data_IF_823302908329
#
_entry.id   IF_823302908329
#
_cell.length_a   1.000
_cell.length_b   1.000
_cell.length_c   1.000
_cell.angle_alpha   90.00
_cell.angle_beta   90.00
_cell.angle_gamma   90.00
#
_symmetry.space_group_name_H-M   'P 1'
#
loop_
_entity.id
_entity.type
_entity.pdbx_description
1 polymer ?
#
# COMPACT_ATOMS: atom_id res chain seq x y z
N UNK A 1 -17.26 8.34 20.57
CA UNK A 1 -16.33 8.76 19.34
C UNK A 1 -15.45 9.85 19.83
N UNK A 2 -15.97 11.19 19.76
CA UNK A 2 -15.16 12.64 20.42
C UNK A 2 -15.01 12.11 22.03
N UNK A 3 -15.94 11.80 22.70
CA UNK A 3 -15.59 11.36 23.88
C UNK A 3 -14.37 10.85 24.21
N UNK A 4 -14.32 9.55 23.32
CA UNK A 4 -12.62 8.26 23.47
C UNK A 4 -11.51 9.56 22.74
N UNK A 5 -12.04 10.29 22.12
CA UNK A 5 -10.68 11.13 21.74
C UNK A 5 -9.92 11.83 22.77
N UNK A 6 -11.18 12.46 23.60
CA UNK A 6 -10.71 13.60 24.58
C UNK A 6 -9.82 12.67 25.79
N UNK A 7 -10.33 11.71 25.93
CA UNK A 7 -9.75 10.66 27.29
C UNK A 7 -8.40 10.24 27.02
N UNK A 8 -8.13 10.19 25.75
CA UNK A 8 -6.35 10.17 25.34
C UNK A 8 -5.95 11.15 25.25
N UNK A 9 -6.41 12.09 25.28
CA UNK A 9 -5.93 13.64 25.64
C UNK A 9 -5.74 14.02 26.93
N UNK A 10 -6.25 13.06 27.96
CA UNK A 10 -6.31 13.05 29.04
C UNK A 10 -5.50 12.02 29.94
N UNK A 11 -4.36 11.50 29.14
CA UNK A 11 -3.44 10.91 29.55
C UNK A 11 -3.55 9.50 29.76
N UNK A 12 -4.47 9.08 29.41
CA UNK A 12 -5.20 7.12 29.51
C UNK A 12 -4.26 6.71 28.40
N UNK A 13 -3.60 5.99 28.79
CA UNK A 13 -2.87 5.46 27.56
C UNK A 13 -3.38 4.66 26.65
N UNK A 14 -3.55 4.90 25.25
CA UNK A 14 -4.29 4.44 24.21
C UNK A 14 -3.89 2.53 24.04
N UNK A 15 -5.06 1.94 24.02
CA UNK A 15 -5.39 0.74 23.80
C UNK A 15 -4.85 -0.52 22.85
N UNK A 16 -3.78 -1.17 22.88
CA UNK A 16 -3.18 -2.01 22.10
C UNK A 16 -4.47 -2.93 21.51
N UNK A 17 -4.58 -2.57 20.28
CA UNK A 17 -5.96 -3.20 19.55
C UNK A 17 -5.37 -4.56 18.94
N UNK A 18 -4.33 -4.40 18.30
CA UNK A 18 -3.61 -5.66 17.49
C UNK A 18 -1.95 -5.42 17.20
N UNK A 19 -1.49 -6.66 17.47
CA UNK A 19 -0.16 -6.27 17.25
C UNK A 19 0.82 -7.43 16.26
N UNK A 20 1.12 -7.26 15.92
CA UNK A 20 2.14 -7.70 14.71
C UNK A 20 3.86 -7.78 14.73
N UNK A 21 4.67 -8.87 14.53
CA UNK A 21 6.00 -8.41 14.81
C UNK A 21 6.38 -7.16 15.77
N UNK A 22 7.01 -6.05 14.99
CA UNK A 22 7.16 -5.53 15.94
C UNK A 22 6.37 -4.10 15.75
N UNK A 23 5.42 -3.89 15.37
CA UNK A 23 4.11 -3.14 15.13
C UNK A 23 3.20 -3.38 15.94
N UNK A 24 2.50 -2.36 16.76
CA UNK A 24 1.34 -2.39 17.46
C UNK A 24 0.68 -1.14 16.99
N UNK A 25 -1.10 -1.67 16.87
CA UNK A 25 -1.59 -0.60 16.93
C UNK A 25 -2.43 -0.78 17.73
N UNK A 26 -2.73 0.79 17.95
CA UNK A 26 -3.86 1.02 19.67
C UNK A 26 -5.14 1.27 18.68
N UNK A 27 -5.79 1.66 19.77
CA UNK A 27 -7.40 2.64 19.40
C UNK A 27 -7.32 3.93 18.79
N UNK A 28 -6.26 4.72 19.50
CA UNK A 28 -5.76 5.80 18.12
C UNK A 28 -5.64 5.57 16.83
N UNK A 29 -4.60 4.84 16.61
CA UNK A 29 -4.31 4.33 15.37
C UNK A 29 -5.29 4.24 14.27
N UNK A 30 -6.39 3.16 15.22
CA UNK A 30 -7.70 2.65 14.55
C UNK A 30 -8.28 3.97 13.82
N UNK A 31 -8.82 4.36 14.76
CA UNK A 31 -9.47 5.77 14.70
C UNK A 31 -9.03 6.87 13.39
N UNK A 32 -7.63 6.66 13.15
CA UNK A 32 -7.16 7.31 11.49
C UNK A 32 -7.64 6.95 10.36
N UNK A 33 -8.26 5.39 10.30
CA UNK A 33 -9.15 4.82 9.64
C UNK A 33 -10.44 5.19 9.24
N UNK A 34 -10.89 6.17 9.85
CA UNK A 34 -12.52 6.99 9.34
C UNK A 34 -11.96 8.14 8.59
N UNK A 35 -13.40 7.87 7.60
CA UNK A 35 -13.19 8.95 6.36
C UNK A 35 -12.90 10.38 6.86
N UNK A 36 -12.00 10.60 6.32
CA UNK A 36 -11.32 12.71 6.09
C UNK A 36 -10.16 12.83 6.86
N UNK A 37 -9.82 11.26 7.87
CA UNK A 37 -8.39 11.39 8.39
C UNK A 37 -7.24 10.98 7.88
N UNK A 38 -6.16 11.46 8.03
CA UNK A 38 -5.17 11.19 7.53
C UNK A 38 -4.45 9.94 8.21
N UNK A 39 -4.08 8.50 7.64
CA UNK A 39 -3.79 7.60 7.95
C UNK A 39 -2.02 7.95 8.33
N UNK A 40 -1.63 7.11 9.08
CA UNK A 40 -0.32 7.25 9.89
C UNK A 40 0.75 6.19 9.53
N UNK A 41 1.87 6.54 9.92
CA UNK A 41 2.88 5.13 9.71
C UNK A 41 2.43 3.75 10.26
N UNK A 42 2.18 3.70 11.03
CA UNK A 42 1.83 3.11 11.74
C UNK A 42 1.15 1.69 11.40
N UNK A 43 -0.61 2.41 10.65
CA UNK A 43 -1.67 1.84 9.87
C UNK A 43 -0.81 1.54 8.00
N UNK A 44 0.26 2.25 7.66
CA UNK A 44 0.85 1.72 6.73
C UNK A 44 1.85 0.74 6.76
N UNK A 45 2.87 0.87 7.51
CA UNK A 45 3.76 -0.57 7.76
C UNK A 45 2.87 -1.76 8.18
N UNK A 46 1.95 -1.72 9.19
CA UNK A 46 1.30 -2.76 9.23
C UNK A 46 0.49 -3.56 8.58
N UNK A 47 -0.22 -2.55 7.36
CA UNK A 47 -1.00 -2.89 6.63
C UNK A 47 0.19 -3.68 4.93
N UNK A 48 1.35 -3.12 4.69
CA UNK A 48 2.28 -3.69 4.06
C UNK A 48 3.05 -4.76 4.25
N UNK A 49 3.00 -5.22 6.12
CA UNK A 49 3.33 -6.82 6.28
C UNK A 49 1.90 -7.38 5.82
N UNK A 50 1.46 -7.16 6.33
CA UNK A 50 -0.65 -7.78 5.73
C UNK A 50 0.00 -8.33 3.94
N UNK A 51 0.45 -7.37 3.21
CA UNK A 51 0.41 -7.34 2.28
C UNK A 51 1.57 -8.33 1.31
N UNK A 52 2.66 -8.04 2.10
CA UNK A 52 4.01 -8.86 2.14
C UNK A 52 3.30 -10.51 1.66
N UNK A 53 2.52 -10.90 3.08
CA UNK A 53 2.26 -12.17 3.32
C UNK A 53 1.52 -13.02 1.92
N UNK A 54 1.05 -12.12 1.21
CA UNK A 54 0.25 -12.47 -0.05
C UNK A 54 1.48 -13.81 -1.05
N UNK A 55 0.84 -15.08 -0.63
CA UNK A 55 1.59 -15.66 -1.09
C UNK A 55 1.59 -15.87 -2.97
N UNK A 56 1.77 -15.15 -3.25
CA UNK A 56 2.29 -15.08 -4.90
C UNK A 56 2.11 -17.03 -5.04
N UNK A 57 1.00 -17.19 -5.47
CA UNK A 57 1.23 -18.72 -6.16
C UNK A 57 1.72 -18.38 -7.06
N UNK A 58 2.82 -18.78 -6.79
CA UNK A 58 4.09 -18.67 -8.07
C UNK A 58 3.80 -20.25 -8.91
N UNK A 59 2.80 -20.23 -10.12
CA UNK A 59 3.00 -21.35 -11.06
C UNK A 59 4.16 -22.05 -11.46
N UNK A 60 4.56 -22.64 -10.37
CA UNK A 60 6.34 -23.36 -10.33
C UNK A 60 6.13 -24.67 -11.39
N UNK A 61 5.97 -24.29 -11.91
CA UNK A 61 6.54 -24.79 -13.47
C UNK A 61 6.20 -24.37 -14.94
N UNK A 62 7.29 -23.39 -15.18
CA UNK A 62 7.64 -23.47 -16.49
C UNK A 62 8.75 -22.34 -16.31
N UNK A 63 9.77 -22.43 -16.18
CA UNK A 63 11.03 -21.43 -15.91
C UNK A 63 10.75 -20.46 -17.41
N UNK A 64 10.70 -19.56 -17.78
CA UNK A 64 11.01 -18.23 -18.42
C UNK A 64 11.44 -17.00 -17.47
N UNK A 65 12.43 -16.88 -17.02
CA UNK A 65 12.63 -15.64 -15.75
C UNK A 65 13.02 -14.40 -17.13
N UNK A 66 12.19 -13.95 -17.49
CA UNK A 66 12.09 -12.79 -18.00
C UNK A 66 12.07 -11.32 -16.87
N UNK A 67 13.66 -11.27 -16.34
CA UNK A 67 13.97 -10.23 -15.60
C UNK A 67 13.62 -8.29 -16.18
N UNK A 68 12.11 -7.89 -16.05
CA UNK A 68 11.68 -6.92 -16.69
C UNK A 68 12.66 -5.94 -15.58
N UNK A 69 13.75 -5.25 -15.49
CA UNK A 69 14.19 -4.32 -14.63
C UNK A 69 13.60 -2.74 -14.76
N UNK A 70 12.26 -2.96 -14.01
CA UNK A 70 11.62 -1.81 -14.47
C UNK A 70 11.25 -1.30 -13.11
N UNK A 71 11.29 0.15 -12.69
CA UNK A 71 10.84 1.09 -11.65
C UNK A 71 9.61 1.67 -12.37
N UNK A 72 8.63 1.88 -11.69
CA UNK A 72 7.55 2.26 -11.78
C UNK A 72 6.93 2.96 -10.71
N UNK A 73 6.90 4.37 -10.72
CA UNK A 73 6.90 5.00 -9.85
C UNK A 73 4.57 5.43 -9.94
N UNK A 74 4.24 5.75 -8.26
CA UNK A 74 3.17 5.73 -8.77
C UNK A 74 2.32 6.54 -7.47
N UNK A 75 2.14 7.94 -8.37
CA UNK A 75 1.86 8.74 -7.00
C UNK A 75 0.08 9.45 -7.29
N UNK A 76 -0.74 9.27 -6.28
CA UNK A 76 -1.91 9.56 -6.34
C UNK A 76 -2.43 10.98 -7.19
N UNK A 77 -1.37 11.98 -6.73
CA UNK A 77 -1.41 13.51 -6.62
C UNK A 77 -1.01 13.65 -8.27
N UNK A 78 -0.11 12.51 -9.12
CA UNK A 78 0.56 12.91 -10.33
C UNK A 78 1.74 13.42 -10.15
N UNK A 79 2.61 13.54 -9.13
CA UNK A 79 3.72 14.09 -8.53
C UNK A 79 5.27 13.38 -10.20
N UNK A 80 6.03 14.09 -10.32
CA UNK A 80 6.86 13.32 -11.53
C UNK A 80 7.68 12.60 -10.80
N UNK A 81 8.02 12.46 -9.84
CA UNK A 81 8.34 11.38 -9.32
C UNK A 81 10.34 11.00 -10.13
N UNK A 82 10.90 12.04 -10.94
CA UNK A 82 12.13 11.89 -11.58
C UNK A 82 13.30 12.03 -10.12
N UNK A 83 13.21 12.72 -9.26
CA UNK A 83 14.31 12.81 -8.05
C UNK A 83 13.67 11.32 -7.15
N UNK A 84 13.10 10.94 -6.82
CA UNK A 84 13.19 10.10 -6.35
C UNK A 84 13.30 8.53 -7.11
N UNK A 85 12.98 8.39 -8.47
CA UNK A 85 14.01 7.16 -9.17
C UNK A 85 14.88 7.77 -9.29
N UNK A 86 15.72 8.39 -9.36
CA UNK A 86 16.90 8.77 -9.90
C UNK A 86 17.65 8.80 -8.51
N UNK A 87 17.34 9.04 -7.41
CA UNK A 87 17.93 8.59 -5.89
C UNK A 87 17.66 7.22 -6.06
N UNK A 88 16.87 6.00 -5.89
CA UNK A 88 16.64 4.85 -5.73
C UNK A 88 17.51 4.55 -7.06
N UNK A 89 17.49 4.84 -7.99
CA UNK A 89 18.66 3.86 -8.89
C UNK A 89 20.11 4.48 -8.38
N UNK A 90 20.42 5.40 -8.26
CA UNK A 90 21.50 5.83 -7.41
C UNK A 90 22.18 5.08 -6.76
N UNK A 91 20.86 4.83 -5.06
CA UNK A 91 21.31 3.97 -4.23
C UNK A 91 21.54 2.79 -4.37
N UNK A 92 20.77 2.12 -5.52
CA UNK A 92 21.25 0.58 -5.61
C UNK A 92 22.60 0.31 -6.44
N UNK A 93 22.79 1.33 -7.50
CA UNK A 93 24.43 1.00 -7.80
C UNK A 93 25.12 1.61 -7.01
N UNK A 94 25.08 2.16 -5.96
CA UNK A 94 26.03 1.96 -4.44
C UNK A 94 26.54 0.44 -4.15
N UNK A 95 24.89 -0.19 -3.75
CA UNK A 95 24.78 -1.38 -3.17
C UNK A 95 25.04 -2.71 -3.86
N UNK A 96 24.92 -2.84 -5.21
CA UNK A 96 24.96 -3.66 -5.70
C UNK A 96 26.75 -3.55 -6.58
N UNK A 97 28.05 -3.60 -5.81
CA UNK A 97 29.36 -3.59 -5.83
C UNK A 97 29.99 -4.41 -7.16
N UNK A 98 29.28 -5.79 -7.13
CA UNK A 98 29.88 -7.11 -7.47
C UNK A 98 29.36 -6.84 -9.00
N UNK A 99 28.10 -6.47 -9.57
CA UNK A 99 27.65 -6.71 -10.70
C UNK A 99 28.84 -5.95 -11.69
N UNK A 100 29.31 -6.07 -12.75
CA UNK A 100 30.01 -5.54 -13.98
C UNK A 100 29.49 -4.50 -14.86
N UNK A 101 28.08 -4.34 -14.82
CA UNK A 101 27.29 -3.73 -15.64
C UNK A 101 25.75 -3.05 -14.45
N UNK A 102 25.96 -1.70 -14.09
CA UNK A 102 24.88 -1.18 -13.26
C UNK A 102 23.49 -1.69 -14.63
N UNK A 103 22.74 -2.24 -13.58
CA UNK A 103 21.16 -2.43 -14.66
C UNK A 103 20.85 -1.03 -14.68
N UNK A 104 20.66 -0.18 -15.58
CA UNK A 104 19.93 0.96 -15.31
C UNK A 104 18.14 0.88 -15.32
N UNK A 105 17.87 0.47 -14.75
CA UNK A 105 16.04 0.41 -14.49
C UNK A 105 15.05 1.79 -15.17
N UNK A 106 14.68 1.21 -16.26
CA UNK A 106 13.58 2.11 -17.01
C UNK A 106 12.65 2.35 -15.94
N UNK A 107 12.61 4.25 -16.01
CA UNK A 107 12.13 4.58 -14.40
C UNK A 107 10.44 5.13 -15.45
N UNK A 108 9.47 4.50 -14.90
CA UNK A 108 7.81 4.87 -15.81
C UNK A 108 7.03 5.94 -14.39
N UNK A 109 6.98 6.77 -14.87
CA UNK A 109 5.69 7.48 -13.87
C UNK A 109 4.08 7.30 -14.83
N UNK A 110 3.73 6.35 -14.48
CA UNK A 110 2.18 5.97 -14.61
C UNK A 110 1.12 6.88 -14.24
N UNK A 111 0.49 7.89 -15.32
CA UNK A 111 -0.61 9.22 -15.24
C UNK A 111 -1.42 7.99 -15.25
N UNK A 112 -1.77 7.05 -15.55
CA UNK A 112 -3.12 6.44 -16.06
C UNK A 112 -3.69 5.69 -14.37
N UNK A 113 -3.28 5.98 -13.87
CA UNK A 113 -3.77 5.32 -12.31
C UNK A 113 -4.59 6.12 -11.31
N UNK A 114 -5.49 5.25 -10.67
CA UNK A 114 -6.51 6.08 -9.93
C UNK A 114 -5.73 7.39 -8.96
N UNK A 115 -6.03 8.38 -9.12
CA UNK A 115 -5.57 9.43 -8.36
C UNK A 115 -6.72 10.05 -7.34
N UNK A 116 -5.87 10.49 -6.33
CA UNK A 116 -6.86 11.08 -5.38
C UNK A 116 -7.20 12.63 -5.55
N UNK A 117 -8.89 13.02 -4.96
CA UNK A 117 -9.11 13.64 -5.03
C UNK A 117 -8.89 15.09 -4.02
N UNK A 118 -7.99 14.64 -2.57
CA UNK A 118 -8.42 15.45 -1.60
C UNK A 118 -6.70 15.47 -1.27
N UNK A 119 -6.56 15.48 0.46
CA UNK A 119 -5.47 15.98 1.03
C UNK A 119 -5.01 15.02 1.79
N UNK A 120 -6.18 13.86 2.21
CA UNK A 120 -5.80 12.76 3.38
C UNK A 120 -6.28 11.33 2.73
N UNK A 121 -5.87 11.03 1.71
CA UNK A 121 -6.20 9.51 1.52
C UNK A 121 -4.69 9.04 0.68
N UNK A 122 -3.71 10.12 0.79
CA UNK A 122 -2.86 9.60 0.05
C UNK A 122 -1.78 8.27 0.25
N UNK A 123 -2.21 8.58 2.17
CA UNK A 123 -2.28 6.62 2.45
C UNK A 123 -2.76 5.48 1.88
N UNK A 124 -3.45 5.66 2.07
CA UNK A 124 -4.65 4.81 1.48
C UNK A 124 -4.75 4.18 0.14
N UNK A 125 -3.91 4.96 -0.72
CA UNK A 125 -3.64 4.83 -2.14
C UNK A 125 -2.15 4.09 -2.15
N UNK A 126 -1.34 4.85 -1.25
CA UNK A 126 0.12 3.81 -1.53
C UNK A 126 -0.25 2.45 -0.88
N UNK A 127 -1.12 2.04 0.64
CA UNK A 127 -1.69 0.58 0.66
C UNK A 127 -2.71 -0.29 -0.44
N UNK A 128 -3.40 0.51 -1.60
CA UNK A 128 -3.71 0.17 -2.62
C UNK A 128 -3.29 -0.37 -3.76
N UNK A 129 -2.04 0.71 -3.88
CA UNK A 129 -1.19 0.41 -5.05
C UNK A 129 -0.25 -0.77 -4.66
N UNK A 130 0.29 -1.27 -3.23
CA UNK A 130 0.84 -1.88 -2.98
C UNK A 130 0.21 -3.51 -2.90
N UNK A 131 -0.99 -3.57 -2.17
CA UNK A 131 -1.63 -4.52 -2.88
C UNK A 131 -2.37 -4.86 -4.22
N UNK A 132 -2.54 -4.00 -5.13
CA UNK A 132 -2.85 -4.34 -6.24
C UNK A 132 -1.30 -4.89 -7.22
N UNK A 133 -0.21 -4.26 -6.65
CA UNK A 133 1.09 -4.92 -6.92
C UNK A 133 1.67 -6.46 -6.52
N UNK A 134 1.36 -6.36 -5.35
CA UNK A 134 1.57 -7.59 -5.23
C UNK A 134 0.48 -8.79 -5.38
N UNK A 135 -0.74 -8.44 -5.95
CA UNK A 135 -1.60 -9.63 -6.41
C UNK A 135 -1.18 -9.63 -8.30
N UNK A 136 -0.29 -8.92 -8.60
CA UNK A 136 -0.52 -8.42 -9.98
C UNK A 136 -1.64 -8.32 -10.95
N UNK A 137 -2.67 -7.46 -9.73
CA UNK A 137 -3.84 -6.84 -10.04
C UNK A 137 -3.75 -5.26 -10.69
N UNK A 138 -4.97 -4.93 -11.76
CA UNK A 138 -5.26 -3.77 -12.13
C UNK A 138 -5.75 -2.75 -11.11
N UNK A 139 -5.03 -1.71 -11.36
CA UNK A 139 -5.02 -0.18 -10.51
C UNK A 139 -6.71 0.43 -11.04
N UNK A 140 -7.71 -0.26 -10.63
CA UNK A 140 -8.85 -0.21 -11.32
C UNK A 140 -10.11 0.53 -10.10
N UNK A 141 -9.61 0.72 -8.59
CA UNK A 141 -10.55 1.56 -8.04
C UNK A 141 -10.06 3.06 -8.05
N UNK A 142 -11.49 3.82 -7.77
CA UNK A 142 -12.18 5.51 -7.62
C UNK A 142 -11.85 6.23 -6.32
N UNK A 143 -11.57 6.92 -5.77
CA UNK A 143 -11.76 7.65 -4.77
C UNK A 143 -12.92 7.67 -4.27
N UNK A 144 -14.02 7.58 -4.99
CA UNK A 144 -15.43 7.59 -4.14
C UNK A 144 -15.44 6.20 -3.54
N UNK A 145 -14.63 4.89 -4.04
CA UNK A 145 -14.53 3.69 -3.14
C UNK A 145 -14.00 3.99 -1.90
N UNK A 146 -12.86 5.08 -1.65
CA UNK A 146 -12.05 5.49 -0.48
C UNK A 146 -12.89 4.87 0.86
N UNK A 147 -13.74 5.46 1.08
CA UNK A 147 -14.69 5.41 2.33
C UNK A 147 -15.16 4.16 2.33
N UNK A 148 -14.96 3.22 1.55
CA UNK A 148 -15.57 1.67 1.89
C UNK A 148 -14.07 0.33 2.04
N UNK A 149 -13.19 1.45 1.20
CA UNK A 149 -12.20 0.85 1.48
C UNK A 149 -10.86 0.83 2.50
N UNK A 150 -11.27 2.13 3.18
CA UNK A 150 -10.96 2.57 4.99
C UNK A 150 -11.46 1.16 5.45
N UNK A 151 -12.56 0.87 5.62
CA UNK A 151 -13.14 0.23 6.40
C UNK A 151 -12.89 -1.26 6.09
N UNK A 152 -13.16 -2.04 5.08
CA UNK A 152 -11.80 -2.75 4.49
C UNK A 152 -10.83 -3.01 5.00
N UNK A 153 -10.09 -1.83 4.78
CA UNK A 153 -8.61 -2.21 5.90
C UNK A 153 -8.40 -1.98 7.26
N UNK A 154 -9.38 -1.20 7.48
CA UNK A 154 -9.55 -1.75 9.39
C UNK A 154 -10.25 -3.24 9.31
N UNK A 155 -10.59 -3.47 9.24
CA UNK A 155 -11.90 -4.93 8.92
C UNK A 155 -10.05 -6.10 8.75
N UNK A 156 -9.34 -5.60 7.96
CA UNK A 156 -8.36 -6.96 7.21
C UNK A 156 -6.92 -6.37 8.97
N UNK A 157 -6.77 -5.53 9.07
CA UNK A 157 -6.39 -5.03 10.30
C UNK A 157 -6.85 -5.53 11.55
N UNK A 158 -7.88 -6.26 11.90
CA UNK A 158 -8.06 -6.20 13.06
C UNK A 158 -8.70 -7.78 12.92
N UNK A 159 -8.68 -8.40 11.52
CA UNK A 159 -8.67 -10.16 11.12
C UNK A 159 -7.33 -10.25 11.09
N UNK A 160 -6.48 -9.57 11.01
CA UNK A 160 -5.16 -9.67 10.73
C UNK A 160 -4.47 -10.35 9.35
N UNK A 161 -5.28 -10.40 8.80
CA UNK A 161 -5.35 -11.27 7.06
C UNK A 161 -5.97 -10.63 6.05
N UNK A 162 -5.39 -10.65 5.05
CA UNK A 162 -5.61 -9.80 3.60
C UNK A 162 -6.86 -10.16 3.22
N UNK A 163 -8.13 -9.30 3.09
CA UNK A 163 -9.20 -9.88 2.13
C UNK A 163 -8.67 -10.56 0.69
N UNK A 164 -9.90 -11.46 0.35
CA UNK A 164 -9.83 -12.23 -1.29
C UNK A 164 -9.98 -11.44 -1.73
N UNK A 165 -9.15 -11.54 -3.24
CA UNK A 165 -9.95 -10.56 -4.23
C UNK A 165 -11.35 -10.82 -4.83
N UNK A 166 -11.72 -9.65 -4.66
CA UNK A 166 -13.19 -10.08 -5.44
C UNK A 166 -12.69 -10.55 -7.26
N UNK A 167 -12.92 -11.39 -7.29
CA UNK A 167 -12.96 -12.05 -8.44
C UNK A 167 -13.78 -10.69 -9.21
N UNK A 168 -13.12 -10.34 -10.45
CA UNK A 168 -13.86 -9.52 -11.43
C UNK A 168 -15.05 -10.61 -12.12
N UNK A 169 -16.48 -10.54 -12.00
CA UNK A 169 -17.23 -10.95 -12.52
C UNK A 169 -17.25 -10.91 -14.01
N UNK A 170 -16.44 -11.99 -14.59
CA UNK A 170 -16.70 -12.19 -16.07
C UNK A 170 -17.95 -12.16 -16.82
N UNK A 171 -19.21 -12.27 -16.10
CA UNK A 171 -20.32 -11.61 -17.01
C UNK A 171 -20.80 -10.22 -17.29
N UNK A 172 -20.03 -9.50 -17.06
CA UNK A 172 -19.93 -7.90 -17.01
C UNK A 172 -19.29 -7.67 -18.13
N UNK A 173 -18.34 -8.51 -18.94
CA UNK A 173 -17.88 -8.19 -20.24
C UNK A 173 -18.87 -9.46 -21.30
N UNK A 174 -19.73 -8.39 -21.73
CA UNK A 174 -20.71 -9.25 -22.78
C UNK A 174 -20.47 -7.71 -24.10
#
# INVERSE_FOLDING_TARGET
MEAHLQEIENGDRAKVVVSRLTIELTDYDMCRLEPGKLINDNIIDYYLQLVSQIKTESFRTKAVKIKKHRLIYYDSLLGDGHICLSLINRNRCKRDTKRKDPVNWLGFNDKTIPQQSNCYDCGIFVCLFAESVSRDARLDFKQQQVKEIRRRISKEILDGVMSVPKKIDESIVG
#
